data_IF_788835335694
#
_entry.id   IF_788835335694
#
_cell.length_a   1.000
_cell.length_b   1.000
_cell.length_c   1.000
_cell.angle_alpha   90.00
_cell.angle_beta   90.00
_cell.angle_gamma   90.00
#
_symmetry.space_group_name_H-M   'P 1'
#
loop_
_entity.id
_entity.type
_entity.pdbx_description
1 polymer ?
#
# COMPACT_ATOMS: atom_id res chain seq x y z
N UNK A 1 -20.87 -0.57 0.86
CA UNK A 1 -19.77 -0.74 0.73
C UNK A 1 -18.69 0.34 1.14
N UNK A 2 -17.66 0.31 1.95
CA UNK A 2 -16.76 0.74 2.70
C UNK A 2 -15.40 0.90 1.90
N UNK A 3 -14.56 2.24 2.21
CA UNK A 3 -13.60 2.92 1.61
C UNK A 3 -12.10 1.19 2.65
N UNK A 4 -11.04 1.20 1.86
CA UNK A 4 -9.98 0.69 2.36
C UNK A 4 -9.62 1.08 3.96
N UNK A 5 -10.14 0.32 4.33
CA UNK A 5 -9.77 0.67 6.33
C UNK A 5 -8.27 0.05 6.44
N UNK A 6 -7.39 0.24 7.62
CA UNK A 6 -6.37 -0.38 8.53
C UNK A 6 -6.82 -2.16 8.53
N UNK A 7 -7.69 -2.53 8.91
CA UNK A 7 -8.17 -3.92 9.16
C UNK A 7 -8.00 -4.53 7.50
N UNK A 8 -8.62 -3.98 6.98
CA UNK A 8 -8.26 -4.72 5.34
C UNK A 8 -7.12 -4.37 4.51
N UNK A 9 -6.27 -3.04 4.90
CA UNK A 9 -5.03 -3.12 4.02
C UNK A 9 -3.68 -4.27 4.84
N UNK A 10 -3.84 -4.21 5.99
CA UNK A 10 -3.44 -5.21 6.79
C UNK A 10 -3.70 -6.90 6.05
N UNK A 11 -4.81 -7.09 5.65
CA UNK A 11 -5.15 -8.26 4.83
C UNK A 11 -4.70 -8.61 3.56
N UNK A 12 -4.62 -7.09 3.15
CA UNK A 12 -3.44 -6.89 1.68
C UNK A 12 -2.08 -7.26 1.85
N UNK A 13 -1.74 -7.37 3.04
CA UNK A 13 -0.26 -7.54 2.84
C UNK A 13 0.33 -9.27 3.19
N UNK A 14 1.07 -9.56 2.85
CA UNK A 14 2.13 -10.64 3.15
C UNK A 14 2.90 -10.59 4.32
N UNK A 15 3.26 -11.47 4.66
CA UNK A 15 4.22 -11.59 6.10
C UNK A 15 5.77 -10.69 6.04
N UNK A 16 5.92 -10.24 4.73
CA UNK A 16 7.03 -9.51 4.21
C UNK A 16 6.86 -8.45 3.76
N UNK A 17 5.69 -7.72 3.91
CA UNK A 17 4.99 -6.67 3.64
C UNK A 17 4.66 -6.40 2.05
N UNK A 18 4.55 -7.33 1.35
CA UNK A 18 4.03 -6.92 0.08
C UNK A 18 2.70 -7.23 -0.25
N UNK A 19 2.22 -6.44 -1.46
CA UNK A 19 0.81 -6.53 -1.35
C UNK A 19 0.43 -7.56 -2.89
N UNK A 20 -0.49 -8.22 -1.87
CA UNK A 20 -1.03 -9.90 -2.37
C UNK A 20 -1.47 -9.64 -3.66
N UNK A 21 -2.92 -8.94 -3.96
CA UNK A 21 -3.22 -8.43 -4.81
C UNK A 21 -3.65 -7.02 -5.33
N UNK A 22 -2.53 -6.59 -6.05
CA UNK A 22 -2.84 -4.96 -6.59
C UNK A 22 -4.14 -4.31 -6.71
N UNK A 23 -4.39 -5.54 -7.76
CA UNK A 23 -5.68 -5.10 -8.69
C UNK A 23 -6.58 -5.33 -8.06
N UNK A 24 -7.11 -5.74 -6.90
CA UNK A 24 -8.25 -5.99 -5.99
C UNK A 24 -7.77 -4.32 -4.92
N UNK A 25 -6.82 -4.00 -4.36
CA UNK A 25 -6.20 -2.85 -3.66
C UNK A 25 -6.72 -1.54 -4.59
N UNK A 26 -6.31 -1.71 -5.90
CA UNK A 26 -6.96 -0.84 -6.34
C UNK A 26 -8.50 -0.56 -7.33
N UNK A 27 -8.94 -1.72 -7.04
CA UNK A 27 -10.20 -1.75 -7.39
C UNK A 27 -11.29 -1.02 -6.33
N UNK A 28 -10.93 -1.23 -5.19
CA UNK A 28 -10.85 -0.69 -3.86
C UNK A 28 -11.33 0.97 -4.31
N UNK A 29 -9.70 0.72 -4.05
CA UNK A 29 -9.34 2.58 -3.75
C UNK A 29 -10.08 3.17 -4.90
N UNK A 30 -10.34 2.86 -6.21
CA UNK A 30 -10.93 3.33 -7.38
C UNK A 30 -12.55 3.76 -6.85
N UNK A 31 -13.24 2.54 -6.42
CA UNK A 31 -14.70 3.00 -6.22
C UNK A 31 -15.09 3.01 -5.06
N UNK A 32 -14.18 3.03 -4.08
CA UNK A 32 -14.20 3.69 -2.68
C UNK A 32 -13.69 4.16 -1.84
N UNK A 33 -12.22 4.87 -2.21
CA UNK A 33 -11.65 5.73 -1.60
C UNK A 33 -10.85 4.63 -0.71
N UNK A 34 -9.80 5.83 0.36
CA UNK A 34 -8.67 5.49 1.70
C UNK A 34 -9.19 5.78 2.31
N UNK A 35 -9.26 5.06 3.68
CA UNK A 35 -9.61 6.00 4.51
C UNK A 35 -8.36 7.29 5.45
N UNK A 36 -8.79 8.24 6.00
CA UNK A 36 -7.45 8.94 5.73
C UNK A 36 -6.53 8.30 6.54
N UNK A 37 -6.49 7.48 7.76
CA UNK A 37 -5.66 7.19 8.73
C UNK A 37 -4.52 6.01 8.07
N UNK A 38 -4.83 5.52 6.94
CA UNK A 38 -3.64 4.40 5.99
C UNK A 38 -3.69 5.35 4.58
N UNK A 39 -4.01 6.54 4.52
CA UNK A 39 -3.35 7.30 3.38
C UNK A 39 -1.95 7.02 2.67
N UNK A 40 -1.29 7.90 4.05
CA UNK A 40 0.29 7.68 3.94
C UNK A 40 1.25 6.44 3.57
N UNK A 41 -0.02 5.11 3.82
CA UNK A 41 0.95 3.83 3.64
C UNK A 41 0.23 3.17 2.39
N UNK A 42 -0.50 3.83 1.59
CA UNK A 42 -1.32 3.46 0.50
C UNK A 42 -1.00 4.10 -0.92
N UNK A 43 -0.46 5.60 -0.39
CA UNK A 43 -0.31 6.06 -1.50
C UNK A 43 0.85 6.04 -2.51
N UNK A 44 1.87 5.86 -1.56
CA UNK A 44 3.29 5.60 -2.25
C UNK A 44 3.40 4.90 -2.81
N UNK A 45 2.64 3.67 -2.48
CA UNK A 45 2.47 2.27 -3.90
C UNK A 45 1.45 2.65 -5.54
N UNK A 46 0.33 3.39 -4.73
CA UNK A 46 -0.56 3.94 -6.04
C UNK A 46 0.26 5.21 -7.03
N UNK A 47 1.27 5.67 -5.79
CA UNK A 47 1.92 7.07 -6.77
C UNK A 47 3.40 6.30 -7.30
N UNK A 48 3.48 4.56 -7.80
CA UNK A 48 4.61 3.87 -7.83
C UNK A 48 5.76 4.59 -7.42
N UNK A 49 6.21 5.56 -5.79
CA UNK A 49 7.03 5.24 -5.01
C UNK A 49 8.01 3.97 -4.42
N UNK A 50 6.68 2.78 -3.99
CA UNK A 50 7.14 1.85 -4.26
C UNK A 50 6.36 0.76 -5.10
N UNK A 51 7.22 -0.15 -5.52
CA UNK A 51 6.56 -1.24 -5.80
C UNK A 51 5.82 -2.13 -5.66
N UNK A 52 4.27 -2.60 -6.14
CA UNK A 52 3.45 -3.38 -5.19
C UNK A 52 4.39 -4.72 -4.59
N UNK A 53 5.82 -5.00 -5.17
CA UNK A 53 6.00 -6.60 -4.84
C UNK A 53 7.04 -6.18 -4.09
N UNK A 54 7.31 -4.84 -3.39
CA UNK A 54 8.51 -4.17 -2.70
C UNK A 54 7.72 -5.19 -1.46
N UNK A 55 9.09 -5.28 -0.10
CA UNK A 55 9.20 -5.84 1.18
C UNK A 55 9.43 -5.01 2.06
N UNK A 56 9.02 -4.85 3.08
CA UNK A 56 8.99 -3.55 4.13
C UNK A 56 10.67 -2.77 4.37
N UNK A 57 11.21 -4.31 3.90
CA UNK A 57 13.23 -3.53 3.50
C UNK A 57 13.35 -2.95 2.79
N UNK A 58 12.97 -3.81 1.66
CA UNK A 58 12.98 -2.88 0.43
C UNK A 58 12.64 -1.58 0.25
N UNK A 59 11.83 -1.47 1.52
CA UNK A 59 10.97 0.45 0.95
C UNK A 59 11.58 0.82 2.02
N UNK A 60 11.90 0.35 2.89
CA UNK A 60 13.48 0.96 3.96
C UNK A 60 14.31 1.55 3.08
N UNK A 61 15.05 0.88 2.18
CA UNK A 61 15.80 1.19 1.11
C UNK A 61 15.76 2.37 0.36
N UNK A 62 14.62 1.71 -0.06
CA UNK A 62 14.59 2.76 -0.88
C UNK A 62 14.03 4.42 -0.46
N UNK A 63 13.47 4.51 0.76
CA UNK A 63 13.57 5.99 1.38
C UNK A 63 14.91 6.14 1.41
N UNK A 64 15.62 5.28 2.31
CA UNK A 64 17.10 6.06 2.41
C UNK A 64 18.05 6.13 1.21
N UNK A 65 18.00 5.84 -0.16
CA UNK A 65 18.30 5.77 -1.73
C UNK A 65 17.58 6.90 -1.86
N UNK A 66 16.32 7.56 -1.22
CA UNK A 66 15.85 8.79 -1.77
C UNK A 66 15.75 10.34 -0.72
N UNK A 67 16.35 9.76 0.25
CA UNK A 67 16.61 10.88 1.45
C UNK A 67 15.48 11.31 2.10
N UNK A 68 14.40 10.63 2.25
CA UNK A 68 13.01 10.62 2.38
C UNK A 68 12.64 10.14 3.84
#
# INVERSE_FOLDING_TARGET
MEALSAEKWSLCLDNEGRVLDQYNVRKIVFHKGICEDIRHEVWPFLLGYYPFNSTSEERKRIDDEKGI
#
